data_IF_586490981014
#
_entry.id   IF_586490981014
#
_cell.length_a   1.000
_cell.length_b   1.000
_cell.length_c   1.000
_cell.angle_alpha   90.00
_cell.angle_beta   90.00
_cell.angle_gamma   90.00
#
_symmetry.space_group_name_H-M   'P 1'
#
loop_
_entity.id
_entity.type
_entity.pdbx_description
1 polymer ?
#
# COMPACT_ATOMS: atom_id res chain seq x y z
N UNK A 1 -36.68 11.59 3.61
CA UNK A 1 -36.77 9.79 2.96
C UNK A 1 -35.14 9.63 2.89
N UNK A 2 -34.25 8.75 3.57
CA UNK A 2 -32.90 8.38 3.26
C UNK A 2 -33.03 7.42 2.63
N UNK A 3 -32.18 7.63 1.62
CA UNK A 3 -32.03 6.73 0.30
C UNK A 3 -31.04 5.64 0.99
N UNK A 4 -31.74 4.10 1.16
CA UNK A 4 -31.07 3.38 1.33
C UNK A 4 -30.01 2.95 0.05
N UNK A 5 -28.84 2.88 0.42
CA UNK A 5 -27.50 2.35 -0.19
C UNK A 5 -27.17 1.09 0.09
N UNK A 6 -27.41 0.44 -1.50
CA UNK A 6 -26.64 -0.87 -1.43
C UNK A 6 -24.82 -0.85 -1.70
N UNK A 7 -24.91 -1.62 -0.86
CA UNK A 7 -22.97 -1.38 -0.79
C UNK A 7 -23.13 -2.88 -1.61
N UNK A 8 -22.73 -2.96 -2.84
CA UNK A 8 -21.81 -4.28 -3.46
C UNK A 8 -20.33 -4.00 -3.35
N UNK A 9 -20.03 -5.37 -3.20
CA UNK A 9 -18.79 -5.64 -2.43
C UNK A 9 -17.74 -5.35 -4.44
N UNK A 10 -16.83 -4.62 -3.71
CA UNK A 10 -15.63 -3.52 -3.97
C UNK A 10 -14.86 -4.41 -4.34
N UNK A 11 -14.21 -4.62 -4.93
CA UNK A 11 -12.66 -5.53 -5.28
C UNK A 11 -11.92 -4.14 -5.94
N UNK A 12 -11.11 -3.68 -5.24
CA UNK A 12 -10.14 -2.98 -5.68
C UNK A 12 -9.07 -3.87 -6.89
N UNK A 13 -9.14 -3.00 -8.08
CA UNK A 13 -8.69 -3.91 -9.54
C UNK A 13 -7.24 -2.63 -9.12
N UNK A 14 -5.95 -3.61 -9.19
CA UNK A 14 -4.58 -2.74 -8.90
C UNK A 14 -3.80 -3.00 -10.50
N UNK A 15 -4.24 -1.59 -11.48
CA UNK A 15 -3.68 -1.65 -12.56
C UNK A 15 -2.44 -0.61 -12.75
N UNK A 16 -0.53 -1.41 -13.38
CA UNK A 16 -0.07 -0.11 -13.50
C UNK A 16 -0.13 1.14 -13.59
N UNK A 17 -0.93 1.52 -14.89
CA UNK A 17 -0.92 2.73 -15.34
C UNK A 17 -2.25 3.27 -13.87
N UNK A 18 -2.28 2.66 -12.91
CA UNK A 18 -3.46 3.16 -11.85
C UNK A 18 -2.39 3.88 -10.81
N UNK A 19 -1.44 3.51 -10.94
CA UNK A 19 -0.39 4.05 -10.01
C UNK A 19 0.02 5.22 -10.83
N UNK A 20 -0.04 6.74 -9.82
CA UNK A 20 1.00 7.52 -10.00
C UNK A 20 2.11 8.11 -9.73
N UNK A 21 3.23 8.24 -10.37
CA UNK A 21 4.61 7.89 -9.64
C UNK A 21 4.94 9.69 -9.82
N UNK A 22 5.28 9.83 -8.29
CA UNK A 22 5.84 10.67 -7.70
C UNK A 22 7.00 11.07 -6.87
N UNK A 23 7.71 12.88 -6.90
CA UNK A 23 8.99 12.41 -6.68
C UNK A 23 8.80 11.19 -4.76
N UNK A 24 8.20 11.24 -4.10
CA UNK A 24 8.14 10.61 -2.68
C UNK A 24 7.85 9.32 -3.13
N UNK A 25 7.54 8.78 -3.86
CA UNK A 25 7.32 6.89 -4.44
C UNK A 25 8.47 6.47 -5.14
N UNK A 26 8.68 7.50 -6.05
CA UNK A 26 9.33 7.18 -7.20
C UNK A 26 10.59 6.08 -6.97
N UNK A 27 11.66 6.26 -5.90
CA UNK A 27 12.56 5.06 -6.01
C UNK A 27 11.84 3.51 -5.66
N UNK A 28 10.45 3.72 -4.97
CA UNK A 28 10.25 2.22 -4.71
C UNK A 28 9.59 1.63 -6.44
N UNK A 29 8.93 3.24 -7.10
CA UNK A 29 8.67 2.04 -8.10
C UNK A 29 9.43 2.00 -8.90
N UNK A 30 10.75 2.47 -9.42
CA UNK A 30 11.60 2.29 -10.09
C UNK A 30 12.61 1.04 -9.57
N UNK A 31 12.68 0.56 -8.16
CA UNK A 31 12.89 -0.86 -7.80
C UNK A 31 12.35 -1.87 -8.29
N UNK A 32 10.74 -1.69 -8.33
CA UNK A 32 9.92 -2.63 -8.86
C UNK A 32 9.75 -2.71 -10.24
N UNK A 33 9.90 -1.62 -10.86
CA UNK A 33 10.40 -1.17 -12.49
C UNK A 33 11.78 -2.50 -12.82
N UNK A 34 12.68 -2.50 -11.54
CA UNK A 34 14.68 -3.12 -12.34
C UNK A 34 13.89 -4.57 -12.27
N UNK A 35 12.64 -4.68 -11.50
CA UNK A 35 13.22 -6.83 -10.97
C UNK A 35 13.28 -7.19 -12.35
N UNK A 36 14.40 -8.13 -12.60
CA UNK A 36 15.22 -8.39 -11.18
C UNK A 36 16.77 -8.18 -11.03
N UNK A 37 17.01 -6.91 -11.61
CA UNK A 37 18.13 -6.71 -11.29
C UNK A 37 18.15 -5.74 -10.24
N UNK A 38 17.81 -6.29 -9.29
CA UNK A 38 17.48 -5.15 -7.53
C UNK A 38 19.17 -5.14 -7.04
N UNK A 39 20.02 -4.63 -6.22
CA UNK A 39 21.16 -4.65 -5.66
C UNK A 39 21.54 -5.97 -4.77
N UNK A 40 20.46 -6.44 -4.37
CA UNK A 40 20.19 -7.56 -3.61
C UNK A 40 18.78 -8.27 -3.68
N UNK A 41 18.60 -9.26 -3.14
CA UNK A 41 17.13 -9.83 -3.06
C UNK A 41 16.24 -10.13 -2.20
N UNK A 42 16.03 -9.41 -0.96
CA UNK A 42 15.82 -8.76 -0.48
C UNK A 42 15.05 -7.08 -0.29
N UNK A 43 14.01 -7.01 -0.08
CA UNK A 43 13.36 -5.43 -0.39
C UNK A 43 12.50 -5.79 0.30
N UNK A 44 12.34 -4.26 1.45
CA UNK A 44 11.56 -3.76 2.34
C UNK A 44 10.94 -2.47 1.56
N UNK A 45 9.61 -2.61 1.42
CA UNK A 45 8.80 -1.13 1.27
C UNK A 45 7.95 -0.51 2.44
N UNK A 46 8.56 0.24 2.71
CA UNK A 46 8.02 0.45 4.40
C UNK A 46 7.38 2.10 3.90
N UNK A 47 5.95 2.59 4.61
CA UNK A 47 5.80 3.99 4.55
C UNK A 47 3.68 3.81 4.86
N UNK A 48 3.57 4.81 5.06
CA UNK A 48 2.62 5.20 5.63
C UNK A 48 0.86 4.43 5.65
N UNK A 49 0.41 4.11 5.91
CA UNK A 49 -0.89 3.01 5.26
C UNK A 49 -1.66 3.89 3.93
N UNK A 50 -2.06 3.36 3.05
CA UNK A 50 -2.87 3.94 1.44
C UNK A 50 -1.47 4.56 0.91
N UNK A 51 0.07 4.97 1.28
CA UNK A 51 0.91 4.84 0.34
C UNK A 51 1.00 4.75 -0.94
N UNK A 52 0.55 3.27 -1.07
CA UNK A 52 0.26 2.08 -2.32
C UNK A 52 1.37 1.20 -2.40
N UNK A 53 1.76 0.87 -1.14
CA UNK A 53 3.06 -0.87 -1.06
C UNK A 53 2.06 -1.46 -1.91
N UNK A 54 1.43 -1.79 -1.34
CA UNK A 54 0.06 -2.94 -1.92
C UNK A 54 -0.18 -3.21 -3.37
N UNK A 55 -0.73 -1.95 -3.73
CA UNK A 55 -0.08 -1.78 -5.65
C UNK A 55 0.83 -1.91 -6.03
N UNK A 56 2.26 -1.95 -5.35
CA UNK A 56 3.90 -1.74 -5.98
C UNK A 56 3.56 -3.35 -5.92
N UNK A 57 3.04 -4.17 -4.72
CA UNK A 57 3.16 -5.46 -4.76
C UNK A 57 2.18 -6.12 -5.84
N UNK A 58 1.17 -5.73 -5.97
CA UNK A 58 0.77 -6.30 -7.30
C UNK A 58 1.09 -6.31 -8.64
N UNK A 59 1.55 -5.08 -8.73
CA UNK A 59 2.52 -4.61 -9.91
C UNK A 59 3.50 -5.61 -10.44
N UNK A 60 4.22 -6.08 -9.02
CA UNK A 60 5.46 -7.13 -9.15
C UNK A 60 4.80 -8.50 -9.25
N UNK A 61 3.86 -8.85 -8.46
CA UNK A 61 2.79 -10.39 -8.87
C UNK A 61 2.89 -10.31 -10.07
N UNK A 62 2.31 -9.72 -11.14
CA UNK A 62 1.74 -9.67 -12.51
C UNK A 62 3.44 -9.87 -13.37
N UNK A 63 4.56 -9.21 -12.76
CA UNK A 63 5.51 -9.41 -13.56
C UNK A 63 6.67 -10.38 -13.57
N UNK A 64 6.21 -11.57 -12.47
CA UNK A 64 7.08 -12.56 -12.14
C UNK A 64 6.01 -13.81 -12.09
N UNK A 65 6.22 -14.72 -13.23
CA UNK A 65 5.37 -16.12 -13.10
C UNK A 65 5.38 -17.14 -12.43
N UNK A 66 6.23 -16.59 -10.99
CA UNK A 66 6.28 -17.85 -10.13
C UNK A 66 6.60 -16.98 -8.87
N UNK A 67 5.25 -16.60 -8.39
CA UNK A 67 5.58 -15.45 -7.28
C UNK A 67 4.56 -16.06 -6.28
N UNK A 68 4.40 -15.82 -5.14
CA UNK A 68 3.80 -15.99 -4.09
C UNK A 68 3.43 -14.83 -3.16
N UNK A 69 2.30 -14.16 -3.30
CA UNK A 69 1.55 -13.02 -2.26
C UNK A 69 0.79 -13.55 -1.11
N UNK A 70 1.28 -13.16 -0.05
CA UNK A 70 0.60 -13.91 1.29
C UNK A 70 0.58 -12.42 2.17
N UNK A 71 -0.64 -11.75 2.60
CA UNK A 71 -0.54 -11.21 4.03
C UNK A 71 0.29 -11.61 5.58
N UNK A 72 0.74 -10.70 5.71
CA UNK A 72 0.95 -11.03 7.10
C UNK A 72 0.92 -12.07 8.15
N UNK A 73 -0.29 -11.55 8.37
CA UNK A 73 -1.37 -12.46 9.44
C UNK A 73 -1.51 -13.64 8.85
N UNK A 74 -1.67 -13.87 7.67
CA UNK A 74 -2.13 -15.48 6.88
C UNK A 74 -0.20 -16.47 6.42
N UNK A 75 0.81 -15.72 7.06
CA UNK A 75 1.84 -16.97 7.16
C UNK A 75 2.15 -17.69 8.33
N UNK A 76 2.16 -19.08 7.75
CA UNK A 76 2.39 -20.38 8.18
C UNK A 76 3.38 -21.68 8.21
N UNK A 77 3.61 -22.64 8.53
CA UNK A 77 4.22 -23.58 8.28
C UNK A 77 4.49 -23.88 6.34
N UNK A 78 3.70 -23.61 5.82
CA UNK A 78 3.27 -24.32 4.57
C UNK A 78 3.86 -22.99 3.50
N UNK A 79 3.63 -21.55 4.14
CA UNK A 79 4.51 -20.47 3.34
C UNK A 79 5.58 -21.11 3.15
N UNK A 80 6.68 -21.77 3.91
CA UNK A 80 8.29 -22.56 3.94
C UNK A 80 8.23 -23.13 2.31
N UNK A 81 7.29 -24.26 2.53
CA UNK A 81 7.29 -25.23 1.08
C UNK A 81 6.88 -24.22 0.09
N UNK A 82 6.11 -23.25 0.26
CA UNK A 82 5.58 -22.34 -1.30
C UNK A 82 6.76 -21.87 -1.85
N UNK A 83 7.90 -21.66 -0.83
CA UNK A 83 9.47 -21.12 -1.49
C UNK A 83 9.81 -21.88 -2.30
N UNK A 84 9.78 -23.32 -2.14
CA UNK A 84 10.46 -24.51 -3.51
C UNK A 84 9.63 -24.19 -4.56
N UNK A 85 8.68 -23.38 -4.82
CA UNK A 85 7.95 -23.51 -6.11
C UNK A 85 7.80 -21.85 -6.56
N UNK A 86 8.08 -21.10 -5.93
CA UNK A 86 8.23 -19.37 -6.48
C UNK A 86 9.86 -19.08 -6.84
N UNK A 87 9.78 -17.89 -7.47
CA UNK A 87 11.29 -16.93 -7.29
C UNK A 87 11.16 -15.93 -6.51
N UNK A 88 9.82 -15.76 -6.08
CA UNK A 88 9.52 -14.17 -5.00
C UNK A 88 8.78 -14.39 -4.07
N UNK A 89 8.76 -14.22 -2.80
CA UNK A 89 7.99 -14.02 -1.59
C UNK A 89 7.47 -13.03 -1.51
N UNK A 90 6.21 -12.60 -1.53
CA UNK A 90 5.94 -10.92 -1.25
C UNK A 90 4.94 -11.12 0.19
N UNK A 91 5.19 -10.47 1.45
CA UNK A 91 4.30 -10.52 2.53
C UNK A 91 4.15 -9.39 2.68
N UNK A 92 2.81 -8.95 2.27
CA UNK A 92 1.68 -7.16 2.48
C UNK A 92 1.49 -7.23 3.74
N UNK A 93 1.51 -6.15 4.20
CA UNK A 93 1.13 -5.87 5.45
C UNK A 93 1.93 -6.39 6.86
N UNK A 94 3.09 -6.17 6.66
CA UNK A 94 3.83 -7.18 7.57
C UNK A 94 3.78 -6.06 9.20
N UNK A 95 3.86 -6.67 10.19
CA UNK A 95 3.38 -6.09 11.25
C UNK A 95 4.56 -7.20 12.24
N UNK A 96 5.15 -6.21 13.56
CA UNK A 96 5.61 -7.11 14.68
C UNK A 96 4.73 -8.53 15.41
N UNK A 97 3.70 -9.10 14.76
CA UNK A 97 2.93 -9.82 15.43
C UNK A 97 3.12 -11.17 14.89
N UNK A 98 4.22 -11.37 14.12
CA UNK A 98 4.34 -12.55 13.51
C UNK A 98 5.42 -13.18 14.65
N UNK A 99 5.32 -14.88 13.97
CA UNK A 99 6.70 -15.67 15.04
C UNK A 99 7.95 -15.40 14.80
N UNK A 100 8.42 -14.65 15.29
CA UNK A 100 9.79 -14.61 14.86
C UNK A 100 10.92 -15.89 14.03
N UNK A 101 10.61 -17.21 14.78
CA UNK A 101 11.15 -18.28 14.43
C UNK A 101 10.82 -18.61 12.98
N UNK A 102 9.18 -18.40 13.01
CA UNK A 102 8.60 -18.83 11.49
C UNK A 102 9.24 -17.96 10.36
N UNK A 103 9.09 -16.84 10.77
CA UNK A 103 10.18 -15.66 10.09
C UNK A 103 11.53 -15.79 9.42
N UNK A 104 12.43 -16.24 10.75
CA UNK A 104 13.66 -16.67 10.57
C UNK A 104 13.50 -17.64 9.39
N UNK A 105 12.96 -19.13 9.96
CA UNK A 105 12.61 -20.25 8.80
C UNK A 105 12.66 -19.27 7.19
N UNK A 106 11.84 -18.94 6.80
CA UNK A 106 11.23 -18.33 5.76
C UNK A 106 12.57 -17.24 5.16
N UNK A 107 12.69 -16.79 5.94
CA UNK A 107 14.52 -16.10 5.53
C UNK A 107 15.25 -16.82 5.06
N UNK A 108 15.73 -17.97 5.92
CA UNK A 108 16.75 -19.07 5.96
C UNK A 108 16.30 -20.14 4.43
N UNK A 109 15.08 -20.51 4.61
CA UNK A 109 14.53 -21.37 2.93
C UNK A 109 15.34 -20.43 1.86
N UNK A 110 14.60 -18.93 1.87
CA UNK A 110 14.74 -17.91 0.52
C UNK A 110 16.57 -18.15 0.36
N UNK A 111 16.91 -17.93 1.33
CA UNK A 111 18.27 -17.60 1.13
C UNK A 111 18.67 -18.87 0.44
N UNK A 112 18.35 -20.12 0.78
CA UNK A 112 19.16 -21.25 0.42
C UNK A 112 18.99 -21.02 -1.19
N UNK A 113 17.65 -21.32 -1.25
CA UNK A 113 17.02 -21.35 -2.79
C UNK A 113 17.17 -20.05 -3.81
N UNK A 114 17.30 -18.80 -2.90
CA UNK A 114 18.02 -18.07 -3.61
C UNK A 114 16.90 -17.26 -4.42
N UNK A 115 15.79 -17.13 -3.65
CA UNK A 115 14.51 -16.49 -3.40
C UNK A 115 14.55 -15.06 -3.74
N UNK A 116 13.88 -13.87 -3.65
CA UNK A 116 13.86 -12.95 -3.75
C UNK A 116 12.42 -12.59 -2.34
N UNK A 117 13.02 -11.67 -1.59
CA UNK A 117 11.28 -11.33 -1.34
C UNK A 117 10.86 -9.92 -1.01
N UNK A 118 10.02 -9.63 -1.13
CA UNK A 118 9.25 -8.19 -0.89
C UNK A 118 8.79 -8.21 0.20
N UNK A 119 9.26 -7.25 1.11
CA UNK A 119 8.41 -7.17 2.69
C UNK A 119 7.80 -5.55 2.89
N UNK A 120 6.20 -5.69 2.59
CA UNK A 120 5.52 -4.32 2.82
C UNK A 120 5.35 -3.84 4.52
N UNK A 121 5.54 -3.20 4.55
CA UNK A 121 5.42 -2.41 6.27
C UNK A 121 4.98 -1.11 6.52
N UNK A 122 4.42 -0.52 7.39
CA UNK A 122 4.42 0.46 7.95
C UNK A 122 5.75 1.11 8.28
N UNK A 123 6.08 0.80 9.33
CA UNK A 123 7.23 1.29 9.33
C UNK A 123 8.72 0.19 9.06
N UNK A 124 9.93 0.99 8.88
CA UNK A 124 11.24 0.01 8.19
C UNK A 124 10.72 -1.11 8.91
N UNK A 125 11.10 -2.60 8.55
CA UNK A 125 11.53 -4.05 9.41
C UNK A 125 12.49 -3.44 10.33
N UNK A 126 13.57 -2.63 9.98
CA UNK A 126 15.00 -2.30 10.59
C UNK A 126 14.84 -1.69 12.03
N UNK A 127 13.81 -1.50 11.87
CA UNK A 127 13.63 -0.45 13.25
C UNK A 127 12.79 -1.23 13.93
N UNK A 128 12.23 -2.49 13.99
CA UNK A 128 11.50 -3.55 14.74
C UNK A 128 12.14 -4.24 15.85
N UNK A 129 11.94 -4.09 16.73
CA UNK A 129 12.41 -5.27 17.83
C UNK A 129 12.26 -6.78 17.79
N UNK A 130 13.65 -7.23 17.38
CA UNK A 130 13.48 -8.92 17.19
C UNK A 130 14.22 -9.57 18.72
N UNK A 131 14.23 -10.35 19.53
CA UNK A 131 14.93 -10.96 19.85
C UNK A 131 15.75 -11.83 19.80
N UNK A 132 15.32 -12.63 18.54
CA UNK A 132 16.18 -13.50 17.94
C UNK A 132 17.13 -12.52 17.16
N UNK A 133 18.57 -13.11 17.73
CA UNK A 133 19.61 -12.36 17.34
C UNK A 133 19.88 -12.83 15.58
N UNK A 134 19.68 -14.23 15.26
CA UNK A 134 19.90 -14.53 14.09
C UNK A 134 18.50 -13.82 12.64
N UNK A 135 17.60 -13.64 13.73
CA UNK A 135 16.72 -12.50 12.56
C UNK A 135 17.33 -11.58 12.42
N UNK A 136 17.97 -10.62 13.62
CA UNK A 136 18.13 -9.40 13.23
C UNK A 136 19.10 -9.24 12.10
N UNK A 137 20.28 -10.15 12.22
CA UNK A 137 20.75 -10.50 10.88
C UNK A 137 20.55 -10.63 9.17
N UNK A 138 19.51 -11.40 9.38
CA UNK A 138 18.90 -11.56 8.21
C UNK A 138 18.04 -10.15 8.02
N UNK A 139 17.28 -9.47 8.75
CA UNK A 139 16.93 -8.39 8.69
C UNK A 139 17.50 -7.34 8.12
N UNK A 140 18.75 -7.27 9.10
CA UNK A 140 19.91 -6.20 7.89
C UNK A 140 20.22 -6.78 6.87
N UNK A 141 20.32 -7.53 6.29
CA UNK A 141 20.37 -7.78 4.75
C UNK A 141 19.26 -7.36 3.85
N UNK A 142 18.21 -6.91 4.27
CA UNK A 142 17.20 -6.00 3.10
C UNK A 142 18.23 -4.99 2.71
N UNK A 143 17.78 -4.47 1.15
CA UNK A 143 17.50 -3.51 0.69
C UNK A 143 16.00 -2.44 1.86
N UNK A 144 16.21 -1.08 2.09
CA UNK A 144 15.45 -0.43 2.54
C UNK A 144 14.64 0.91 2.00
N UNK A 145 13.48 1.00 1.67
CA UNK A 145 12.77 2.45 0.53
C UNK A 145 11.80 2.31 1.44
N UNK A 146 12.00 3.58 1.79
CA UNK A 146 10.28 4.43 2.16
C UNK A 146 9.65 4.99 1.25
N UNK A 147 8.53 4.99 1.65
CA UNK A 147 7.44 5.76 0.47
C UNK A 147 6.85 6.71 1.79
N UNK A 148 7.24 8.15 1.08
CA UNK A 148 6.96 8.99 2.41
C UNK A 148 5.61 10.08 1.80
N UNK A 149 5.47 10.77 2.74
CA UNK A 149 4.30 11.79 3.05
C UNK A 149 3.38 12.19 1.96
N UNK A 150 1.93 12.37 1.03
CA UNK A 150 2.17 12.91 -0.25
C UNK A 150 1.92 13.75 -0.57
N UNK A 151 2.52 14.51 -1.51
CA UNK A 151 2.49 15.81 -2.09
C UNK A 151 1.16 16.15 -2.27
N UNK A 152 1.55 17.49 -2.48
CA UNK A 152 -0.27 18.27 -3.29
C UNK A 152 -0.56 18.00 -4.67
N UNK A 153 0.55 17.92 -5.15
CA UNK A 153 0.25 17.55 -6.76
C UNK A 153 -0.39 15.77 -6.41
N UNK A 154 0.47 14.98 -5.53
CA UNK A 154 -0.08 13.67 -5.90
C UNK A 154 -1.73 13.67 -5.05
N UNK A 155 -1.90 14.48 -4.37
CA UNK A 155 -3.12 14.47 -3.13
C UNK A 155 -4.11 14.70 -4.57
N UNK A 156 -3.73 15.94 -5.41
CA UNK A 156 -4.96 16.27 -6.65
C UNK A 156 -4.88 15.20 -7.23
N UNK A 157 -4.40 14.44 -7.87
CA UNK A 157 -4.20 12.98 -8.62
C UNK A 157 -5.37 11.92 -7.62
N UNK A 158 -4.85 11.81 -6.22
CA UNK A 158 -5.89 10.78 -5.50
C UNK A 158 -6.91 11.59 -5.58
N UNK A 159 -7.39 12.62 -5.18
CA UNK A 159 -8.79 13.00 -5.47
C UNK A 159 -9.43 12.84 -6.58
N UNK A 160 -8.86 13.70 -7.59
CA UNK A 160 -9.06 13.55 -8.81
C UNK A 160 -9.45 11.85 -9.17
N UNK A 161 -8.96 11.21 -9.18
CA UNK A 161 -9.06 9.81 -9.54
C UNK A 161 -10.15 9.06 -8.76
N UNK A 162 -9.94 9.28 -7.34
CA UNK A 162 -10.93 9.06 -6.30
C UNK A 162 -12.55 9.19 -6.66
N UNK A 163 -12.86 10.34 -6.89
CA UNK A 163 -14.29 10.95 -7.32
C UNK A 163 -14.69 10.90 -9.06
N UNK A 164 -13.42 10.12 -10.39
CA UNK A 164 -13.76 10.38 -11.33
C UNK A 164 -14.08 8.71 -11.50
N UNK A 165 -13.54 8.22 -10.28
CA UNK A 165 -13.90 6.36 -10.67
C UNK A 165 -15.18 6.12 -9.99
N UNK A 166 -15.61 7.04 -8.93
CA UNK A 166 -17.24 7.61 -9.29
C UNK A 166 -18.35 7.74 -10.06
N UNK A 167 -17.43 8.36 -11.45
CA UNK A 167 -18.15 8.99 -12.47
C UNK A 167 -18.31 10.63 -11.77
N UNK A 168 -17.81 11.14 -10.77
CA UNK A 168 -17.97 12.71 -10.16
C UNK A 168 -16.74 13.40 -10.89
N UNK A 169 -17.43 14.31 -11.39
CA UNK A 169 -16.37 15.12 -11.76
C UNK A 169 -16.57 16.66 -10.30
N UNK A 170 -15.51 17.47 -10.53
CA UNK A 170 -15.38 18.14 -9.40
C UNK A 170 -14.67 19.41 -10.33
N UNK A 171 -14.69 20.59 -9.78
CA UNK A 171 -13.95 22.04 -9.97
C UNK A 171 -12.64 21.86 -9.27
N UNK A 172 -11.28 22.07 -9.75
CA UNK A 172 -10.13 21.84 -9.40
C UNK A 172 -10.18 23.16 -8.00
N UNK A 173 -10.90 23.98 -7.84
CA UNK A 173 -11.15 24.65 -6.67
C UNK A 173 -11.26 24.00 -5.20
N UNK A 174 -12.09 22.80 -5.56
CA UNK A 174 -13.21 22.02 -4.62
C UNK A 174 -11.78 21.49 -4.21
N UNK A 175 -10.27 20.87 -5.19
CA UNK A 175 -9.47 19.75 -4.72
C UNK A 175 -8.58 21.04 -3.59
N UNK A 176 -7.73 21.85 -4.15
CA UNK A 176 -7.35 22.43 -3.95
C UNK A 176 -8.12 22.90 -2.30
N UNK A 177 -9.45 23.32 -2.06
CA UNK A 177 -9.96 23.56 -0.57
C UNK A 177 -10.08 22.82 -0.21
N UNK A 178 -9.90 21.12 -0.65
CA UNK A 178 -9.86 19.62 0.14
C UNK A 178 -8.57 19.66 0.57
N UNK A 179 -7.44 20.04 -0.26
CA UNK A 179 -6.28 19.75 0.48
C UNK A 179 -5.20 21.06 1.65
N UNK A 180 -6.18 22.43 1.32
CA UNK A 180 -5.81 23.25 2.55
C UNK A 180 -6.91 23.31 4.03
N UNK A 181 -7.25 22.07 3.71
CA UNK A 181 -8.24 21.86 4.95
C UNK A 181 -8.16 20.28 5.54
N UNK A 182 -7.63 19.02 4.81
CA UNK A 182 -7.70 17.96 5.55
C UNK A 182 -6.15 17.72 5.46
N UNK A 183 -5.82 17.07 6.71
CA UNK A 183 -4.51 16.58 6.91
C UNK A 183 -3.85 15.61 5.79
N UNK A 184 -2.53 16.51 5.70
CA UNK A 184 -1.70 15.76 4.87
C UNK A 184 -0.78 14.41 4.35
N UNK A 185 -2.07 13.03 5.05
CA UNK A 185 -2.25 11.80 5.16
C UNK A 185 -3.04 10.99 4.27
N UNK A 186 -2.57 10.04 3.20
CA UNK A 186 -2.91 9.19 2.30
C UNK A 186 -4.39 8.99 3.53
N UNK A 187 -4.08 8.35 4.21
CA UNK A 187 -4.94 7.47 5.60
C UNK A 187 -5.72 8.50 5.58
N UNK A 188 -5.97 9.63 6.13
CA UNK A 188 -6.94 10.70 6.49
C UNK A 188 -7.55 10.97 5.01
N UNK A 189 -6.98 11.47 4.19
CA UNK A 189 -7.49 11.76 2.80
C UNK A 189 -8.52 10.67 2.26
N UNK A 190 -8.26 9.48 2.33
CA UNK A 190 -8.55 8.23 1.23
C UNK A 190 -10.55 8.06 2.87
N UNK A 191 -10.26 8.31 3.71
CA UNK A 191 -11.31 8.68 5.01
C UNK A 191 -12.23 9.19 4.58
N UNK A 192 -11.69 11.26 4.35
CA UNK A 192 -12.14 12.43 4.55
C UNK A 192 -12.94 11.91 2.76
N UNK A 193 -12.36 11.50 2.07
CA UNK A 193 -13.16 11.13 0.53
C UNK A 193 -13.99 10.06 0.30
N UNK A 194 -13.92 8.95 1.28
CA UNK A 194 -14.96 8.12 1.59
C UNK A 194 -16.19 8.75 2.46
N UNK A 195 -16.13 10.05 3.51
CA UNK A 195 -17.02 10.21 3.91
C UNK A 195 -17.57 11.24 3.55
N UNK A 196 -17.19 12.13 2.36
CA UNK A 196 -17.58 13.13 1.41
C UNK A 196 -18.85 12.14 0.44
N UNK A 197 -18.02 11.38 0.41
CA UNK A 197 -18.68 10.38 -1.11
C UNK A 197 -20.19 9.31 -0.07
N UNK A 198 -20.39 8.96 1.00
CA UNK A 198 -21.17 8.71 1.87
C UNK A 198 -22.26 10.02 2.01
N UNK A 199 -21.66 10.94 2.18
CA UNK A 199 -22.63 11.62 2.76
C UNK A 199 -23.43 12.49 1.33
N UNK A 200 -22.97 12.75 0.26
CA UNK A 200 -23.53 12.88 -1.08
C UNK A 200 -24.80 12.34 -1.28
N UNK A 201 -24.11 10.62 -1.50
CA UNK A 201 -25.23 9.45 -1.69
C UNK A 201 -26.55 9.77 -0.33
N UNK A 202 -26.28 9.54 0.40
CA UNK A 202 -27.47 9.68 1.56
C UNK A 202 -28.20 10.74 1.45
N UNK A 203 -27.52 12.17 0.53
CA UNK A 203 -28.47 12.98 0.38
C UNK A 203 -28.77 13.29 -0.86
N UNK A 204 -28.43 12.99 -2.11
CA UNK A 204 -28.59 12.81 -3.30
C UNK A 204 -28.37 14.25 -3.46
N UNK A 205 -27.38 14.70 -3.17
CA UNK A 205 -26.56 16.43 -3.36
C UNK A 205 -25.27 16.13 -4.16
N UNK A 206 -24.82 17.20 -5.14
CA UNK A 206 -23.54 17.06 -5.90
C UNK A 206 -22.53 17.37 -4.52
N UNK A 207 -21.47 16.59 -4.99
CA UNK A 207 -20.50 17.16 -3.83
C UNK A 207 -19.92 18.54 -4.71
N UNK A 208 -19.74 19.47 -3.80
CA UNK A 208 -19.42 21.22 -3.36
C UNK A 208 -18.99 21.55 -2.46
N UNK A 209 -18.45 22.66 -2.12
CA UNK A 209 -17.82 23.61 -0.95
C UNK A 209 -18.37 23.39 0.34
N UNK A 210 -20.28 23.06 -0.19
CA UNK A 210 -21.06 23.56 1.14
C UNK A 210 -20.89 22.08 1.97
N UNK A 211 -20.89 20.81 1.23
CA UNK A 211 -20.99 19.34 1.61
C UNK A 211 -19.50 19.11 1.90
N UNK A 212 -18.58 19.50 1.36
CA UNK A 212 -17.43 19.37 2.24
C UNK A 212 -17.11 20.43 3.40
N UNK A 213 -17.49 21.08 3.80
CA UNK A 213 -17.60 22.14 4.86
C UNK A 213 -18.14 21.07 5.97
N UNK A 214 -19.62 20.69 5.75
CA UNK A 214 -20.34 19.58 6.40
C UNK A 214 -19.33 18.50 6.79
N UNK A 215 -18.47 17.77 6.17
CA UNK A 215 -17.73 16.63 6.37
C UNK A 215 -16.71 16.93 7.21
N UNK A 216 -16.04 18.28 7.33
CA UNK A 216 -14.83 18.73 7.96
C UNK A 216 -15.19 19.40 9.30
N UNK A 217 -16.70 19.72 9.66
CA UNK A 217 -17.14 19.94 10.93
C UNK A 217 -17.63 18.64 11.52
N UNK A 218 -17.58 17.88 11.24
CA UNK A 218 -18.07 16.71 12.05
C UNK A 218 -16.99 15.94 12.53
#
# INVERSE_FOLDING_TARGET
MDQLIFKFPFSKKYYKQDFFISSNNFSAYKLIESWPAWPGKWLNIFGASGSGKTHLAKILEKKIDKVKLVEAKNINNNTIYDLDSCNCLIIDNFDNNIDEKLLYSILNQSKQLDNFILINSTDSIQNLRFDLKDLRSRINSFLYIGIELPTDDLLKVIISKSLSDKQISINPKISDFIINNVERSYEKMFKFLKEVDELSLSTGKSININLIKKVLNQ
#
